data_IF_498682672816
#
_entry.id   IF_498682672816
#
_cell.length_a   1.000
_cell.length_b   1.000
_cell.length_c   1.000
_cell.angle_alpha   90.00
_cell.angle_beta   90.00
_cell.angle_gamma   90.00
#
_symmetry.space_group_name_H-M   'P 1'
#
loop_
_entity.id
_entity.type
_entity.pdbx_description
1 polymer ?
#
# COMPACT_ATOMS: atom_id res chain seq x y z
N UNK A 1 12.45 -6.34 31.02
CA UNK A 1 13.42 -6.84 29.64
C UNK A 1 14.45 -6.37 29.69
N UNK A 2 15.70 -6.64 29.50
CA UNK A 2 16.80 -6.38 29.32
C UNK A 2 17.51 -5.45 28.55
N UNK A 3 16.73 -4.21 28.25
CA UNK A 3 17.29 -3.44 27.37
C UNK A 3 18.98 -2.99 27.22
N UNK A 4 19.91 -4.16 27.85
CA UNK A 4 21.62 -4.27 27.24
C UNK A 4 21.67 -5.51 26.08
N UNK A 5 20.76 -6.45 26.41
CA UNK A 5 20.55 -7.22 24.80
C UNK A 5 20.03 -6.64 23.72
N UNK A 6 18.68 -5.99 24.19
CA UNK A 6 18.42 -5.83 22.60
C UNK A 6 19.35 -4.36 22.35
N UNK A 7 19.99 -3.58 23.15
CA UNK A 7 21.25 -2.85 22.18
C UNK A 7 22.39 -3.44 21.79
N UNK A 8 23.02 -4.58 21.87
CA UNK A 8 23.66 -5.27 21.66
C UNK A 8 22.90 -5.94 20.22
N UNK A 9 21.44 -6.59 20.12
CA UNK A 9 21.06 -6.64 18.99
C UNK A 9 21.29 -5.92 18.04
N UNK A 10 20.72 -4.96 18.44
CA UNK A 10 20.39 -3.56 17.34
C UNK A 10 21.64 -2.91 16.47
N UNK A 11 22.86 -3.55 17.39
CA UNK A 11 24.15 -3.24 16.71
C UNK A 11 24.82 -4.26 15.18
N UNK A 12 23.62 -4.84 15.35
CA UNK A 12 24.51 -6.94 14.68
C UNK A 12 23.31 -6.50 13.09
N UNK A 13 22.39 -5.22 12.99
CA UNK A 13 21.23 -5.16 12.25
C UNK A 13 21.47 -3.49 11.10
N UNK A 14 20.75 -3.43 9.85
CA UNK A 14 20.94 -2.64 9.57
C UNK A 14 19.85 -1.42 9.70
N UNK A 15 19.81 -0.41 10.73
CA UNK A 15 18.83 0.38 11.02
C UNK A 15 17.96 1.03 9.91
N UNK A 16 18.63 1.03 8.71
CA UNK A 16 18.13 1.92 7.68
C UNK A 16 16.93 1.77 6.80
N UNK A 17 16.73 0.43 7.33
CA UNK A 17 14.99 -0.23 6.64
C UNK A 17 14.19 -0.58 7.66
N UNK A 18 14.02 -0.07 9.03
CA UNK A 18 13.24 -0.85 9.58
C UNK A 18 11.82 -0.53 9.32
N UNK A 19 11.15 -1.77 9.52
CA UNK A 19 9.85 -1.71 8.71
C UNK A 19 8.55 -1.02 9.87
N UNK A 20 8.93 -1.35 10.95
CA UNK A 20 8.51 -0.28 11.65
C UNK A 20 8.02 0.92 12.01
N UNK A 21 8.85 1.60 11.42
CA UNK A 21 8.93 2.75 10.89
C UNK A 21 8.78 3.32 9.91
N UNK A 22 8.01 2.53 8.64
CA UNK A 22 8.17 2.29 7.48
C UNK A 22 6.26 3.21 7.19
N UNK A 23 6.17 3.97 6.62
CA UNK A 23 5.19 5.11 6.42
C UNK A 23 4.77 5.11 4.93
N UNK A 24 3.24 4.94 4.29
CA UNK A 24 3.17 5.65 3.53
C UNK A 24 2.65 7.21 3.27
N UNK A 25 3.27 7.65 2.31
CA UNK A 25 3.29 9.11 2.00
C UNK A 25 2.95 9.43 0.57
N UNK A 26 2.64 8.52 -0.13
CA UNK A 26 1.74 9.09 -1.69
C UNK A 26 0.88 7.94 -2.11
N UNK A 27 0.39 8.35 -3.14
CA UNK A 27 -0.45 7.51 -4.04
C UNK A 27 -0.97 8.02 -5.42
N UNK A 28 -0.45 7.54 -6.11
CA UNK A 28 -0.55 8.08 -7.51
C UNK A 28 -0.98 6.97 -8.57
N UNK A 29 -1.42 7.14 -10.54
CA UNK A 29 -1.68 6.41 -11.04
C UNK A 29 -1.51 6.44 -12.24
N UNK A 30 -1.00 6.04 -12.86
CA UNK A 30 -1.01 5.67 -14.18
C UNK A 30 -1.92 4.97 -15.05
N UNK A 31 -2.23 5.48 -16.26
CA UNK A 31 -2.87 4.49 -17.49
C UNK A 31 -1.42 3.92 -17.96
N UNK A 32 -1.94 2.83 -18.72
CA UNK A 32 -1.16 2.18 -19.93
C UNK A 32 -1.89 2.35 -20.93
N UNK A 33 -1.48 2.89 -22.14
CA UNK A 33 -1.16 3.33 -23.50
C UNK A 33 -1.54 2.09 -24.33
N UNK A 34 -2.21 1.58 -24.97
CA UNK A 34 -2.09 0.71 -26.08
C UNK A 34 -2.39 -1.14 -25.49
N UNK A 35 -2.71 -1.02 -24.45
CA UNK A 35 -2.85 -1.82 -23.29
C UNK A 35 -4.17 -2.40 -24.12
N UNK A 36 -4.67 -3.90 -24.35
CA UNK A 36 -5.84 -4.74 -25.32
C UNK A 36 -7.19 -4.05 -23.97
N UNK A 37 -7.27 -3.70 -23.05
CA UNK A 37 -8.54 -2.97 -21.93
C UNK A 37 -7.54 -1.67 -20.91
N UNK A 38 -8.62 -1.00 -20.30
CA UNK A 38 -8.21 -0.12 -19.37
C UNK A 38 -7.31 -0.44 -18.32
N UNK A 39 -6.06 -0.65 -18.12
CA UNK A 39 -5.40 -1.00 -17.47
C UNK A 39 -4.73 0.57 -16.54
N UNK A 40 -5.09 0.68 -15.46
CA UNK A 40 -4.85 1.85 -14.48
C UNK A 40 -3.81 1.08 -13.39
N UNK A 41 -2.76 1.43 -13.26
CA UNK A 41 -1.96 1.04 -12.23
C UNK A 41 -1.41 1.83 -11.21
N UNK A 42 -1.37 1.54 -9.94
CA UNK A 42 -1.43 2.80 -8.78
C UNK A 42 -0.02 2.10 -7.90
N UNK A 43 0.37 3.12 -7.95
CA UNK A 43 1.90 2.68 -6.66
C UNK A 43 1.88 4.06 -5.58
N UNK A 44 1.77 2.61 -4.29
CA UNK A 44 2.05 3.59 -3.21
C UNK A 44 3.61 3.66 -2.70
N UNK A 45 3.84 5.09 -2.50
CA UNK A 45 4.90 5.47 -1.89
C UNK A 45 5.33 5.37 -0.54
N UNK A 46 6.65 5.19 0.11
CA UNK A 46 6.81 4.93 1.63
C UNK A 46 7.83 5.98 1.54
N UNK A 47 7.99 6.27 3.03
CA UNK A 47 9.40 6.78 3.30
C UNK A 47 10.42 6.85 3.22
N UNK A 48 10.67 5.79 3.07
CA UNK A 48 12.34 4.85 3.28
C UNK A 48 12.19 4.81 1.10
N UNK A 49 11.42 5.24 0.43
CA UNK A 49 11.75 5.21 -1.06
C UNK A 49 11.29 3.72 -1.58
N UNK A 50 10.82 2.76 -1.06
CA UNK A 50 10.11 1.40 -1.27
C UNK A 50 8.96 2.12 -1.88
N UNK A 51 8.05 1.52 -3.04
CA UNK A 51 6.98 1.48 -4.11
C UNK A 51 6.38 0.47 -4.00
N UNK A 52 5.11 -0.19 -3.57
CA UNK A 52 4.18 -0.62 -3.61
C UNK A 52 3.01 -0.41 -5.05
N UNK A 53 2.72 -1.95 -5.72
CA UNK A 53 2.79 -1.72 -7.00
C UNK A 53 1.08 -2.43 -6.96
N UNK A 54 -0.22 -2.05 -7.46
CA UNK A 54 -1.04 -2.23 -7.58
C UNK A 54 -1.62 -1.93 -9.32
N UNK A 55 -3.21 -2.82 -9.22
CA UNK A 55 -4.33 -2.33 -10.21
C UNK A 55 -5.70 -2.44 -10.27
N UNK A 56 -6.02 -1.27 -10.50
CA UNK A 56 -7.17 -0.92 -10.28
C UNK A 56 -8.14 -2.03 -11.54
N UNK A 57 -8.80 -2.91 -11.14
CA UNK A 57 -9.09 -4.13 -12.03
C UNK A 57 -10.74 -4.11 -12.23
N UNK A 58 -11.32 -4.87 -12.80
CA UNK A 58 -12.53 -4.89 -13.47
C UNK A 58 -12.88 -3.97 -14.31
N UNK A 59 -12.34 -3.09 -15.13
CA UNK A 59 -12.70 -1.59 -15.68
C UNK A 59 -13.15 -0.87 -14.93
N UNK A 60 -12.91 -0.79 -13.56
CA UNK A 60 -12.89 0.18 -12.28
C UNK A 60 -12.47 1.72 -12.46
N UNK A 61 -12.83 2.57 -11.82
CA UNK A 61 -12.10 4.06 -12.33
C UNK A 61 -11.51 4.44 -11.34
N UNK A 62 -10.06 4.77 -11.54
CA UNK A 62 -9.20 5.17 -10.36
C UNK A 62 -9.99 5.86 -9.36
N UNK A 63 -10.88 6.74 -9.15
CA UNK A 63 -11.32 7.58 -8.34
C UNK A 63 -11.89 6.45 -7.33
N UNK A 64 -11.97 5.86 -7.61
CA UNK A 64 -12.60 4.26 -6.48
C UNK A 64 -11.37 3.76 -5.47
N UNK A 65 -10.23 4.34 -5.95
CA UNK A 65 -8.58 4.07 -5.42
C UNK A 65 -8.85 5.37 -4.70
N UNK A 66 -8.47 6.55 -5.69
CA UNK A 66 -7.82 7.43 -5.02
C UNK A 66 -8.71 8.26 -3.81
N UNK A 67 -10.12 7.90 -3.39
CA UNK A 67 -10.73 7.87 -2.48
C UNK A 67 -9.93 7.52 -1.02
N UNK A 68 -9.51 6.53 -1.17
CA UNK A 68 -8.94 5.60 -0.19
C UNK A 68 -7.79 5.84 0.57
N UNK A 69 -6.49 7.29 -0.26
CA UNK A 69 -5.42 7.40 -0.13
C UNK A 69 -5.83 8.51 1.03
N UNK A 70 -6.71 8.59 1.91
CA UNK A 70 -6.87 9.70 3.02
C UNK A 70 -6.54 8.80 4.26
N UNK A 71 -7.17 7.66 4.03
CA UNK A 71 -7.03 6.64 5.05
C UNK A 71 -5.82 6.04 5.31
N UNK A 72 -5.03 5.36 4.26
CA UNK A 72 -4.05 5.41 3.92
C UNK A 72 -2.17 5.99 4.70
N UNK A 73 -2.26 7.58 4.28
CA UNK A 73 -1.40 8.19 4.07
C UNK A 73 -1.16 8.25 6.03
N UNK A 74 0.37 8.26 6.03
CA UNK A 74 0.87 8.30 7.62
C UNK A 74 1.16 6.28 7.79
N UNK A 75 0.23 5.55 7.65
CA UNK A 75 0.03 4.44 8.05
C UNK A 75 1.39 3.61 8.01
N UNK A 76 1.59 2.57 8.35
CA UNK A 76 2.95 1.09 8.47
C UNK A 76 2.01 0.49 7.24
N UNK A 77 2.54 0.69 6.09
CA UNK A 77 1.86 -0.94 4.71
C UNK A 77 2.13 -2.23 5.22
N UNK A 78 3.20 -2.80 6.36
CA UNK A 78 3.32 -3.69 6.67
C UNK A 78 1.69 -4.30 7.94
N UNK A 79 0.87 -3.13 8.23
CA UNK A 79 -0.16 -3.68 8.90
C UNK A 79 -1.43 -3.60 7.87
N UNK A 80 -1.40 -5.06 6.83
CA UNK A 80 -2.08 -5.09 5.60
C UNK A 80 -3.73 -5.89 6.18
N UNK A 81 -3.72 -6.44 7.38
CA UNK A 81 -5.42 -6.73 7.33
C UNK A 81 -6.05 -5.75 7.84
N UNK A 82 -5.17 -4.90 8.89
CA UNK A 82 -5.49 -3.74 9.98
C UNK A 82 -6.31 -2.62 8.66
N UNK A 83 -5.07 -2.32 7.21
CA UNK A 83 -5.19 -1.25 6.51
C UNK A 83 -6.63 -1.90 5.26
N UNK A 84 -6.47 -2.74 5.02
CA UNK A 84 -7.88 -3.66 4.57
C UNK A 84 -8.85 -3.50 4.92
N UNK A 85 -8.87 -3.97 6.33
CA UNK A 85 -10.21 -4.04 6.97
C UNK A 85 -10.78 -2.30 7.16
N UNK A 86 -10.20 -1.04 7.37
CA UNK A 86 -10.32 0.11 7.34
C UNK A 86 -10.80 0.64 5.89
N UNK A 87 -10.56 -0.06 4.60
CA UNK A 87 -10.45 -0.08 3.13
C UNK A 87 -11.83 -0.56 2.95
N UNK A 88 -12.43 -2.15 3.59
CA UNK A 88 -12.84 -2.98 3.04
C UNK A 88 -14.27 -2.46 2.95
N UNK A 89 -15.28 -1.17 3.74
CA UNK A 89 -16.46 -0.79 3.52
C UNK A 89 -16.69 0.13 2.54
N UNK A 90 -15.50 0.47 1.80
CA UNK A 90 -15.51 1.47 0.68
C UNK A 90 -15.53 0.41 -0.63
N UNK A 91 -15.44 -0.79 -0.46
CA UNK A 91 -15.52 -1.67 -1.53
C UNK A 91 -16.89 -1.81 -1.67
N UNK A 92 -16.93 -3.24 -2.75
CA UNK A 92 -18.32 -4.05 -3.31
C UNK A 92 -18.25 -4.94 -4.10
N UNK A 93 -19.28 -5.38 -5.06
CA UNK A 93 -18.63 -6.57 -5.91
C UNK A 93 -18.44 -5.79 -7.33
N UNK A 94 -17.85 -6.80 -7.67
CA UNK A 94 -17.07 -6.04 -9.33
C UNK A 94 -16.93 -4.81 -9.68
N UNK A 95 -17.14 -3.62 -10.34
CA UNK A 95 -16.24 -2.12 -10.49
C UNK A 95 -16.04 -2.17 -9.27
N UNK A 96 -17.05 -1.94 -8.17
CA UNK A 96 -16.96 -1.44 -6.66
C UNK A 96 -15.56 -1.95 -6.05
N UNK A 97 -14.98 -2.92 -5.75
CA UNK A 97 -14.25 -3.73 -5.44
C UNK A 97 -12.66 -3.35 -6.02
N UNK A 98 -12.91 -3.05 -7.30
CA UNK A 98 -11.39 -2.55 -8.17
C UNK A 98 -10.55 -2.23 -7.20
N UNK A 99 -11.08 -0.54 -6.72
CA UNK A 99 -10.13 0.05 -6.21
C UNK A 99 -9.33 -0.45 -5.15
N UNK A 100 -10.26 -1.14 -4.01
CA UNK A 100 -9.95 -1.65 -2.83
C UNK A 100 -8.76 -3.10 -3.18
N UNK A 101 -9.05 -3.56 -4.08
CA UNK A 101 -8.44 -5.04 -4.24
C UNK A 101 -6.60 -4.37 -4.56
N UNK A 102 -6.84 -3.30 -5.70
CA UNK A 102 -5.87 -2.76 -6.05
C UNK A 102 -5.00 -1.84 -4.94
N UNK A 103 -5.51 -1.56 -4.44
CA UNK A 103 -5.07 -1.13 -3.15
C UNK A 103 -4.23 -2.37 -2.44
N UNK A 104 -4.83 -2.99 -2.01
CA UNK A 104 -4.53 -4.26 -1.13
C UNK A 104 -3.56 -5.08 -2.00
N UNK A 105 -3.15 -5.31 -3.02
CA UNK A 105 -2.24 -6.16 -3.84
C UNK A 105 -0.97 -4.93 -3.67
N UNK A 106 -0.93 -3.70 -3.37
CA UNK A 106 -0.37 -2.84 -3.01
C UNK A 106 0.41 -2.64 -2.19
N UNK A 107 -0.05 -2.99 -1.07
CA UNK A 107 0.13 -2.98 0.04
C UNK A 107 0.84 -4.94 0.87
N UNK A 108 0.46 -5.94 -0.11
CA UNK A 108 1.22 -6.84 -0.01
C UNK A 108 2.39 -7.05 -0.83
N UNK A 109 2.64 -5.95 -1.78
CA UNK A 109 4.14 -5.61 -2.33
C UNK A 109 4.83 -5.35 -1.59
N UNK A 110 4.21 -4.50 -0.72
CA UNK A 110 5.12 -3.67 0.12
C UNK A 110 5.80 -4.45 1.65
N UNK A 111 4.67 -5.25 1.93
CA UNK A 111 5.01 -6.05 3.19
C UNK A 111 5.97 -7.67 3.56
#
# INVERSE_FOLDING_TARGET
MDERAAREALNRVNPYSRPSELRITDMRFVDIVGAPFHCTLLKIYTNQGLVGLGEVRDMSDRRYALMLKSRLLGENPCHVDKLFRRIKPFGGHGRQGGGVSGVEVALWDLA
#
